data_IF_918202534764
#
_entry.id   IF_918202534764
#
_cell.length_a   1.000
_cell.length_b   1.000
_cell.length_c   1.000
_cell.angle_alpha   90.00
_cell.angle_beta   90.00
_cell.angle_gamma   90.00
#
_symmetry.space_group_name_H-M   'P 1'
#
loop_
_entity.id
_entity.type
_entity.pdbx_description
1 polymer ?
#
# COMPACT_ATOMS: atom_id res chain seq x y z
N UNK A 1 -0.25 -15.61 -20.13
CA UNK A 1 0.15 -15.97 -18.83
C UNK A 1 -0.89 -14.79 -18.41
N UNK A 2 -1.14 -15.23 -16.30
CA UNK A 2 -1.38 -14.29 -15.77
C UNK A 2 -0.97 -14.49 -14.89
N UNK A 3 -0.49 -13.20 -14.31
CA UNK A 3 0.05 -13.02 -13.22
C UNK A 3 -0.27 -12.30 -11.94
N UNK A 4 -0.23 -12.20 -10.60
CA UNK A 4 -0.77 -12.14 -9.51
C UNK A 4 0.33 -11.73 -8.48
N UNK A 5 0.45 -10.26 -8.46
CA UNK A 5 1.13 -9.51 -7.21
C UNK A 5 0.10 -9.20 -5.99
N UNK A 6 0.78 -9.61 -4.88
CA UNK A 6 -0.04 -9.52 -3.64
C UNK A 6 1.01 -8.43 -3.00
N UNK A 7 0.06 -7.68 -2.56
CA UNK A 7 0.93 -6.35 -1.69
C UNK A 7 0.45 -6.36 -0.44
N UNK A 8 0.97 -6.29 0.90
CA UNK A 8 0.40 -5.41 2.06
C UNK A 8 0.05 -3.91 2.21
N UNK A 9 -0.59 -3.66 2.55
CA UNK A 9 0.05 -1.95 2.84
C UNK A 9 0.45 -1.28 3.76
N UNK A 10 1.10 -0.33 3.19
CA UNK A 10 2.47 0.34 4.14
C UNK A 10 2.09 0.02 5.40
N UNK A 11 3.23 0.73 6.37
CA UNK A 11 2.96 1.16 7.56
C UNK A 11 2.05 2.37 8.03
N UNK A 12 0.90 2.15 8.47
CA UNK A 12 0.29 3.18 9.21
C UNK A 12 0.26 3.43 10.41
N UNK A 13 0.34 5.10 11.01
CA UNK A 13 0.26 5.86 12.56
C UNK A 13 -0.59 4.80 13.04
N UNK A 14 -0.34 5.04 14.58
CA UNK A 14 -0.64 4.59 15.63
C UNK A 14 -2.30 4.88 15.35
N UNK A 15 -3.45 4.15 15.75
CA UNK A 15 -4.46 5.34 16.04
C UNK A 15 -4.84 6.05 17.32
N UNK A 16 -5.43 6.97 17.36
CA UNK A 16 -5.56 7.84 18.45
C UNK A 16 -6.79 7.39 18.82
N UNK A 17 -6.68 7.76 20.43
CA UNK A 17 -8.13 7.54 21.42
C UNK A 17 -9.21 7.69 20.54
N UNK A 18 -9.94 6.52 20.46
CA UNK A 18 -11.57 6.72 19.83
C UNK A 18 -10.97 6.35 18.27
N UNK A 19 -10.05 6.58 17.33
CA UNK A 19 -9.96 6.14 16.57
C UNK A 19 -10.37 4.96 15.70
N UNK A 20 -11.11 4.73 14.55
CA UNK A 20 -11.52 3.26 13.94
C UNK A 20 -9.89 2.93 13.49
N UNK A 21 -9.55 1.71 13.35
CA UNK A 21 -8.78 1.38 12.82
C UNK A 21 -8.42 1.12 11.65
N UNK A 22 -9.91 1.24 11.05
CA UNK A 22 -10.00 1.53 9.60
C UNK A 22 -9.54 2.72 8.86
N UNK A 23 -9.80 4.14 9.96
CA UNK A 23 -9.33 5.09 9.19
C UNK A 23 -8.15 5.72 9.70
N UNK A 24 -7.12 4.50 10.02
CA UNK A 24 -5.98 4.98 10.20
C UNK A 24 -5.09 5.93 8.59
N UNK A 25 -4.28 6.55 8.93
CA UNK A 25 -3.49 7.13 7.50
C UNK A 25 -2.60 6.53 7.45
N UNK A 26 -1.77 6.14 6.31
CA UNK A 26 -0.25 5.99 6.46
C UNK A 26 0.95 7.20 6.88
N UNK A 27 1.57 6.26 8.20
CA UNK A 27 2.54 7.43 8.52
C UNK A 27 3.32 7.88 7.31
N UNK A 28 4.36 8.52 7.37
CA UNK A 28 5.06 9.45 6.71
C UNK A 28 6.49 8.68 5.69
N UNK A 29 6.39 7.94 6.65
CA UNK A 29 7.36 6.63 6.80
C UNK A 29 6.73 5.43 5.43
N UNK A 30 5.16 5.14 6.16
CA UNK A 30 4.51 4.13 5.10
C UNK A 30 4.32 4.62 3.70
N UNK A 31 4.21 6.45 3.32
CA UNK A 31 3.74 6.80 2.24
C UNK A 31 5.11 6.77 1.37
N UNK A 32 6.41 6.88 2.13
CA UNK A 32 7.87 6.64 1.40
C UNK A 32 7.92 4.97 1.21
N UNK A 33 7.63 4.34 2.12
CA UNK A 33 7.61 3.07 1.83
C UNK A 33 6.77 2.40 0.66
N UNK A 34 5.25 2.68 0.54
CA UNK A 34 4.35 2.80 -0.89
C UNK A 34 5.50 3.46 -2.45
N UNK A 35 5.54 4.43 -2.00
CA UNK A 35 6.50 4.83 -3.36
C UNK A 35 7.64 4.19 -3.66
N UNK A 36 8.08 3.67 -2.72
CA UNK A 36 9.37 2.78 -3.11
C UNK A 36 8.91 1.60 -3.88
N UNK A 37 8.01 1.16 -3.19
CA UNK A 37 7.24 -0.22 -3.76
C UNK A 37 6.90 -0.13 -5.11
N UNK A 38 6.13 1.15 -5.29
CA UNK A 38 5.89 1.52 -6.80
C UNK A 38 6.71 1.56 -7.63
N UNK A 39 7.92 2.35 -7.12
CA UNK A 39 9.02 2.77 -8.41
C UNK A 39 9.86 1.09 -8.76
N UNK A 40 9.86 0.40 -7.73
CA UNK A 40 10.42 -1.12 -7.64
C UNK A 40 9.65 -1.89 -8.92
N UNK A 41 8.15 -2.03 -8.38
CA UNK A 41 7.14 -2.75 -9.20
C UNK A 41 7.38 -2.04 -11.33
N UNK A 42 7.51 -0.73 -11.15
CA UNK A 42 7.64 -0.05 -12.67
C UNK A 42 9.14 -0.54 -12.99
N UNK A 43 10.27 -0.40 -12.19
CA UNK A 43 11.67 -1.32 -12.87
C UNK A 43 11.58 -2.46 -13.15
N UNK A 44 10.53 -3.32 -12.21
CA UNK A 44 10.41 -4.89 -12.82
C UNK A 44 9.64 -5.30 -13.92
N UNK A 45 9.44 -4.10 -14.83
CA UNK A 45 8.16 -4.19 -15.78
C UNK A 45 6.80 -4.72 -15.08
N UNK A 46 6.68 -4.19 -14.09
CA UNK A 46 5.46 -5.32 -13.62
C UNK A 46 4.42 -4.09 -13.18
N UNK A 47 3.47 -4.11 -14.54
CA UNK A 47 2.75 -2.77 -14.63
C UNK A 47 1.15 -3.64 -14.37
N UNK A 48 0.26 -4.03 -13.33
CA UNK A 48 -0.72 -4.92 -13.31
C UNK A 48 -2.16 -3.48 -14.47
N UNK A 49 -2.90 -4.20 -14.80
CA UNK A 49 -3.47 -3.79 -15.69
C UNK A 49 -4.84 -3.56 -14.61
N UNK A 50 -5.47 -4.23 -13.57
CA UNK A 50 -6.18 -4.21 -12.54
C UNK A 50 -5.30 -3.97 -11.17
N UNK A 51 -5.98 -3.60 -10.57
CA UNK A 51 -5.94 -3.27 -8.97
C UNK A 51 -6.87 -3.03 -8.54
N UNK A 52 -7.08 -4.16 -7.21
CA UNK A 52 -7.92 -4.37 -5.98
C UNK A 52 -7.25 -4.28 -4.78
N UNK A 53 -7.93 -2.97 -4.13
CA UNK A 53 -7.69 -2.85 -2.62
C UNK A 53 -8.70 -3.07 -1.69
N UNK A 54 -8.30 -3.20 -0.45
CA UNK A 54 -8.93 -2.54 0.66
C UNK A 54 -9.88 -1.55 0.73
N UNK A 55 -10.57 -1.32 1.07
CA UNK A 55 -11.06 0.08 0.92
C UNK A 55 -10.88 1.21 2.68
N UNK A 56 -9.80 0.75 3.49
CA UNK A 56 -9.02 1.26 4.62
C UNK A 56 -8.28 2.26 4.04
#
# INVERSE_FOLDING_TARGET
>A
MRQLILLRHAHAEQASTGQADFDRPLSPRGLAEAEAAGAWLAEQSLLPDRVLCSPA
#
